data_IF_218546154044
#
_entry.id   IF_218546154044
#
_cell.length_a   1.000
_cell.length_b   1.000
_cell.length_c   1.000
_cell.angle_alpha   90.00
_cell.angle_beta   90.00
_cell.angle_gamma   90.00
#
_symmetry.space_group_name_H-M   'P 1'
#
loop_
_entity.id
_entity.type
_entity.pdbx_description
1 polymer ?
#
# COMPACT_ATOMS: atom_id res chain seq x y z
N UNK A 1 -40.27 -36.10 -31.99
CA UNK A 1 -40.15 -35.38 -30.35
C UNK A 1 -39.06 -36.51 -30.24
N UNK A 2 -37.90 -35.48 -30.47
CA UNK A 2 -36.36 -36.44 -29.44
C UNK A 2 -36.45 -36.31 -28.67
N UNK A 3 -36.30 -37.75 -27.07
CA UNK A 3 -36.04 -37.40 -26.29
C UNK A 3 -34.82 -36.98 -25.87
N UNK A 4 -34.13 -36.56 -24.56
CA UNK A 4 -33.13 -36.20 -24.55
C UNK A 4 -33.32 -36.93 -23.39
N UNK A 5 -31.98 -38.20 -23.54
CA UNK A 5 -31.68 -39.16 -22.47
C UNK A 5 -30.72 -38.31 -21.55
N UNK A 6 -31.39 -38.07 -20.16
CA UNK A 6 -29.96 -37.74 -19.33
C UNK A 6 -29.53 -38.73 -19.14
N UNK A 7 -28.14 -38.72 -19.49
CA UNK A 7 -27.36 -40.56 -18.83
C UNK A 7 -27.03 -39.83 -17.51
N UNK A 8 -27.65 -40.37 -16.27
CA UNK A 8 -27.29 -40.52 -14.84
C UNK A 8 -26.42 -41.15 -14.36
N UNK A 9 -25.58 -41.33 -15.03
CA UNK A 9 -23.89 -42.23 -14.75
C UNK A 9 -23.10 -40.98 -15.02
N UNK A 10 -23.52 -40.00 -16.01
CA UNK A 10 -22.19 -39.16 -16.30
C UNK A 10 -21.48 -38.61 -14.69
N UNK A 11 -20.48 -38.14 -14.13
CA UNK A 11 -20.56 -37.55 -12.41
C UNK A 11 -20.11 -36.49 -13.15
N UNK A 12 -20.80 -35.34 -12.72
CA UNK A 12 -20.21 -34.29 -12.83
C UNK A 12 -18.81 -33.86 -13.13
N UNK A 13 -18.76 -32.64 -14.34
CA UNK A 13 -17.18 -32.62 -14.28
C UNK A 13 -16.45 -32.11 -13.01
N UNK A 14 -15.67 -32.90 -12.50
CA UNK A 14 -14.17 -32.42 -11.54
C UNK A 14 -14.69 -30.56 -11.81
N UNK A 15 -14.62 -30.35 -10.00
CA UNK A 15 -14.50 -28.61 -9.79
C UNK A 15 -13.07 -28.41 -10.29
N UNK A 16 -12.76 -27.92 -11.17
CA UNK A 16 -11.83 -26.69 -11.84
C UNK A 16 -11.35 -25.41 -10.83
N UNK A 17 -10.42 -25.19 -10.27
CA UNK A 17 -10.38 -24.15 -9.31
C UNK A 17 -10.07 -23.39 -10.24
N UNK A 18 -11.20 -22.47 -10.16
CA UNK A 18 -11.08 -21.17 -11.25
C UNK A 18 -9.27 -20.32 -11.27
N UNK A 19 -8.67 -20.05 -11.69
CA UNK A 19 -7.72 -19.38 -12.07
C UNK A 19 -8.06 -17.86 -12.60
N UNK A 20 -7.65 -16.59 -12.12
CA UNK A 20 -8.27 -15.70 -13.11
C UNK A 20 -6.63 -15.14 -13.16
N UNK A 21 -7.13 -14.21 -14.98
CA UNK A 21 -5.97 -13.92 -15.77
C UNK A 21 -5.73 -12.35 -15.15
N UNK A 22 -4.07 -12.40 -14.91
CA UNK A 22 -3.71 -10.79 -14.18
C UNK A 22 -2.36 -11.13 -14.58
N UNK A 23 -2.07 -9.61 -14.45
CA UNK A 23 -0.74 -9.07 -14.50
C UNK A 23 -0.01 -7.86 -13.66
N UNK A 24 1.14 -8.41 -13.61
CA UNK A 24 1.69 -7.42 -12.37
C UNK A 24 3.05 -5.89 -13.45
N UNK A 25 2.37 -4.98 -12.64
CA UNK A 25 2.91 -3.41 -13.47
C UNK A 25 4.26 -3.46 -13.27
N UNK A 26 5.03 -2.46 -13.47
CA UNK A 26 6.52 -2.25 -13.33
C UNK A 26 6.47 -1.53 -11.87
N UNK A 27 5.30 -1.02 -10.83
CA UNK A 27 5.11 -0.95 -10.04
C UNK A 27 5.06 -1.77 -8.89
N UNK A 28 5.02 -3.20 -9.11
CA UNK A 28 4.02 -4.05 -8.56
C UNK A 28 3.00 -4.39 -8.68
N UNK A 29 1.97 -3.49 -8.83
CA UNK A 29 0.71 -3.28 -8.83
C UNK A 29 -0.18 -4.81 -9.56
N UNK A 30 -1.35 -5.06 -9.13
CA UNK A 30 -1.55 -5.83 -9.88
C UNK A 30 -2.94 -5.56 -10.43
N UNK A 31 -2.90 -5.88 -11.39
CA UNK A 31 -4.20 -5.91 -12.79
C UNK A 31 -4.45 -6.42 -13.42
N UNK A 32 -6.30 -6.80 -13.09
CA UNK A 32 -6.71 -7.69 -13.81
C UNK A 32 -7.17 -7.13 -15.24
N UNK A 33 -8.31 -7.81 -16.38
CA UNK A 33 -8.83 -7.71 -17.26
C UNK A 33 -9.85 -9.06 -17.26
N UNK A 34 -9.56 -9.60 -16.40
CA UNK A 34 -10.56 -11.19 -16.25
C UNK A 34 -12.48 -10.58 -16.35
N UNK A 35 -13.01 -11.61 -17.32
CA UNK A 35 -14.22 -11.46 -17.72
C UNK A 35 -15.20 -12.22 -16.55
N UNK A 36 -14.49 -12.91 -16.17
CA UNK A 36 -15.49 -13.71 -14.67
C UNK A 36 -15.34 -12.71 -13.74
N UNK A 37 -14.43 -12.22 -13.24
CA UNK A 37 -13.86 -11.61 -11.98
C UNK A 37 -14.59 -10.15 -11.89
N UNK A 38 -15.64 -9.95 -13.30
CA UNK A 38 -16.11 -8.46 -13.69
C UNK A 38 -17.55 -8.77 -13.22
N UNK A 39 -18.07 -10.20 -13.62
CA UNK A 39 -19.37 -10.23 -13.70
C UNK A 39 -19.77 -11.35 -12.40
N UNK A 40 -18.99 -12.24 -11.66
CA UNK A 40 -19.27 -13.07 -10.68
C UNK A 40 -18.67 -12.48 -9.44
N UNK A 41 -19.26 -11.43 -8.43
CA UNK A 41 -18.99 -11.01 -6.78
C UNK A 41 -18.10 -12.22 -6.42
N UNK A 42 -18.28 -13.56 -6.62
CA UNK A 42 -17.81 -14.63 -5.50
C UNK A 42 -16.61 -14.70 -6.28
N UNK A 43 -16.52 -14.42 -7.67
CA UNK A 43 -14.84 -15.06 -7.85
C UNK A 43 -14.13 -13.90 -7.67
N UNK A 44 -14.66 -12.78 -7.78
CA UNK A 44 -14.20 -11.39 -7.12
C UNK A 44 -13.13 -11.14 -5.90
N UNK A 45 -14.64 -11.55 -4.91
CA UNK A 45 -13.90 -11.36 -3.56
C UNK A 45 -13.05 -12.83 -3.55
N UNK A 46 -12.71 -13.84 -3.67
CA UNK A 46 -11.87 -15.01 -3.56
C UNK A 46 -10.81 -14.44 -4.01
N UNK A 47 -10.54 -14.12 -5.16
CA UNK A 47 -9.22 -13.13 -5.89
C UNK A 47 -8.76 -12.30 -5.18
N UNK A 48 -9.36 -11.35 -4.68
CA UNK A 48 -9.21 -10.09 -3.44
C UNK A 48 -8.42 -10.94 -2.67
N UNK A 49 -9.31 -11.89 -1.56
CA UNK A 49 -8.81 -12.52 -0.64
C UNK A 49 -7.07 -13.08 -0.88
N UNK A 50 -7.28 -14.06 -1.76
CA UNK A 50 -5.63 -14.41 -2.06
C UNK A 50 -4.91 -13.66 -2.38
N UNK A 51 -5.12 -12.87 -3.55
CA UNK A 51 -4.17 -11.73 -3.76
C UNK A 51 -3.86 -10.69 -2.82
N UNK A 52 -4.95 -10.27 -1.69
CA UNK A 52 -4.28 -9.84 -0.34
C UNK A 52 -3.09 -10.30 0.62
N UNK A 53 -3.03 -11.40 0.20
CA UNK A 53 -2.30 -11.79 1.33
C UNK A 53 -0.69 -12.15 1.16
N UNK A 54 -0.19 -11.49 -0.09
CA UNK A 54 1.09 -10.80 -0.55
C UNK A 54 1.31 -9.19 -0.51
N UNK A 55 2.43 -8.95 0.75
CA UNK A 55 2.84 -7.95 1.21
C UNK A 55 2.75 -7.29 -0.01
N UNK A 56 2.87 -5.57 0.62
CA UNK A 56 3.45 -4.70 -0.73
C UNK A 56 4.58 -4.37 -0.32
N UNK A 57 6.07 -4.44 -1.19
CA UNK A 57 7.22 -3.42 -0.90
C UNK A 57 7.27 -2.75 -0.25
N UNK A 58 7.93 -1.94 0.79
CA UNK A 58 8.80 -1.14 1.56
C UNK A 58 9.84 -0.83 1.68
N UNK A 59 10.29 0.96 1.46
CA UNK A 59 11.74 0.47 1.65
C UNK A 59 11.93 2.13 1.90
N UNK A 60 12.55 2.37 2.80
CA UNK A 60 13.48 3.96 3.34
C UNK A 60 14.80 4.28 2.31
N UNK A 61 14.50 5.63 1.13
CA UNK A 61 15.00 5.97 0.30
C UNK A 61 15.82 6.93 1.22
N UNK A 62 17.34 7.12 1.40
CA UNK A 62 17.91 8.55 2.05
C UNK A 62 18.59 8.86 1.02
N UNK A 63 18.70 9.82 0.59
CA UNK A 63 19.65 10.82 0.15
C UNK A 63 20.03 12.21 0.88
N UNK A 64 21.25 12.59 0.42
CA UNK A 64 21.58 13.51 0.54
C UNK A 64 22.54 14.83 -0.74
N UNK A 65 22.33 15.62 -0.83
CA UNK A 65 22.32 16.67 -1.81
C UNK A 65 23.15 18.18 -1.20
N UNK A 66 23.92 18.57 -2.12
CA UNK A 66 24.73 19.74 -1.43
C UNK A 66 24.96 20.56 -2.89
N UNK A 67 24.43 21.94 -2.61
CA UNK A 67 24.91 23.04 -3.71
C UNK A 67 26.16 23.70 -3.71
N UNK A 68 26.90 22.88 -4.73
CA UNK A 68 27.83 23.66 -5.47
C UNK A 68 27.67 24.54 -6.58
N UNK A 69 28.74 25.59 -6.53
CA UNK A 69 28.52 27.15 -7.20
C UNK A 69 29.76 26.76 -8.66
N UNK A 70 29.14 26.82 -9.62
CA UNK A 70 30.51 26.12 -10.60
C UNK A 70 30.86 27.41 -11.68
N UNK A 71 31.51 28.00 -12.46
CA UNK A 71 31.67 28.81 -13.39
C UNK A 71 31.86 28.33 -14.83
N UNK A 72 31.11 28.82 -15.46
CA UNK A 72 31.48 28.23 -16.97
C UNK A 72 31.78 29.53 -17.73
N UNK A 73 32.43 28.72 -18.55
CA UNK A 73 32.80 29.96 -19.85
C UNK A 73 31.62 29.92 -21.31
N UNK A 74 31.16 31.05 -21.11
CA UNK A 74 30.14 30.63 -22.16
C UNK A 74 30.83 32.11 -23.74
N UNK A 75 31.03 31.38 -24.71
CA UNK A 75 31.27 32.36 -25.68
C UNK A 75 30.07 32.90 -26.51
N UNK A 76 29.92 33.90 -26.75
CA UNK A 76 28.57 34.08 -26.99
C UNK A 76 29.02 35.49 -28.43
N UNK A 77 27.98 35.16 -29.59
CA UNK A 77 28.87 36.05 -30.84
C UNK A 77 27.82 37.01 -30.58
N UNK A 78 28.18 38.40 -30.46
CA UNK A 78 27.58 39.70 -30.16
C UNK A 78 28.01 40.47 -31.45
N UNK A 79 26.57 40.91 -32.75
CA UNK A 79 27.25 41.95 -33.47
C UNK A 79 28.75 41.37 -34.57
N UNK A 80 28.92 39.84 -34.88
CA UNK A 80 30.36 39.39 -35.11
C UNK A 80 31.26 39.25 -34.52
N UNK A 81 31.07 39.58 -33.33
CA UNK A 81 32.46 39.79 -32.90
C UNK A 81 32.17 38.55 -31.54
N UNK A 82 33.52 37.64 -31.17
CA UNK A 82 33.02 36.97 -30.46
C UNK A 82 33.38 37.47 -28.87
N UNK A 83 32.68 37.58 -27.76
CA UNK A 83 32.76 37.40 -26.52
C UNK A 83 32.80 36.46 -25.99
N UNK A 84 33.79 36.53 -24.67
CA UNK A 84 33.46 35.47 -23.50
C UNK A 84 33.30 35.70 -22.12
N UNK A 85 32.12 35.51 -21.67
CA UNK A 85 31.75 35.63 -20.65
C UNK A 85 32.05 34.50 -19.61
N UNK A 86 32.19 34.37 -18.35
CA UNK A 86 32.47 33.61 -17.50
C UNK A 86 31.04 33.86 -16.47
N UNK A 87 30.51 32.91 -16.70
CA UNK A 87 28.97 32.81 -15.98
C UNK A 87 28.56 31.85 -14.83
N UNK A 88 28.41 32.48 -13.71
CA UNK A 88 28.31 31.41 -12.34
C UNK A 88 27.12 30.60 -12.21
N UNK A 89 26.85 29.89 -12.18
CA UNK A 89 25.67 28.89 -12.10
C UNK A 89 25.36 27.80 -10.64
N UNK A 90 24.87 27.54 -10.28
CA UNK A 90 24.05 26.72 -8.87
C UNK A 90 23.96 25.19 -9.99
N UNK A 91 24.71 24.35 -9.04
CA UNK A 91 24.60 22.95 -9.43
C UNK A 91 24.10 22.19 -8.33
N UNK A 92 23.15 21.39 -8.07
CA UNK A 92 22.63 20.12 -7.04
C UNK A 92 23.58 19.29 -7.03
N UNK A 93 24.31 18.67 -6.41
CA UNK A 93 25.17 17.40 -6.66
C UNK A 93 24.44 16.34 -5.46
N UNK A 94 24.49 15.16 -5.68
CA UNK A 94 24.60 13.67 -4.70
C UNK A 94 25.52 13.42 -4.15
N UNK A 95 25.48 13.74 -2.82
CA UNK A 95 26.77 13.11 -2.44
C UNK A 95 26.58 11.73 -2.10
N UNK A 96 25.37 10.89 -1.41
CA UNK A 96 24.98 9.86 -0.68
C UNK A 96 23.33 9.59 -1.71
N UNK A 97 23.45 8.32 -2.08
CA UNK A 97 22.03 8.17 -2.06
C UNK A 97 21.75 6.27 -1.95
N UNK A 98 21.28 5.54 -0.97
CA UNK A 98 20.83 4.56 -0.85
C UNK A 98 19.31 4.32 -0.51
N UNK A 99 18.77 3.33 -0.28
CA UNK A 99 17.53 2.52 -0.11
C UNK A 99 17.49 1.52 0.95
N UNK A 100 16.93 1.17 1.87
CA UNK A 100 17.09 0.29 3.01
C UNK A 100 15.48 -0.70 2.80
N UNK A 101 15.52 -1.71 2.37
CA UNK A 101 13.78 -2.60 2.53
C UNK A 101 13.39 -3.15 3.75
N UNK A 102 12.57 -2.47 4.01
CA UNK A 102 12.00 -2.26 5.42
C UNK A 102 10.91 -4.09 4.59
N UNK A 103 10.60 -4.78 3.61
CA UNK A 103 9.45 -5.55 3.83
C UNK A 103 9.64 -6.65 4.62
N UNK A 104 10.65 -7.09 5.18
CA UNK A 104 10.81 -8.21 5.80
C UNK A 104 10.31 -8.01 7.07
N UNK A 105 10.17 -6.54 7.87
CA UNK A 105 9.64 -6.20 8.99
C UNK A 105 8.19 -6.47 8.69
N UNK A 106 7.43 -6.36 7.54
CA UNK A 106 6.18 -6.51 7.67
C UNK A 106 5.51 -7.92 8.38
N UNK A 107 5.12 -7.97 9.48
CA UNK A 107 4.81 -9.15 10.64
C UNK A 107 3.21 -9.29 10.68
N UNK A 108 2.56 -8.71 10.20
CA UNK A 108 0.99 -9.11 11.03
C UNK A 108 0.11 -8.47 9.81
N UNK A 109 -0.37 -9.47 9.16
CA UNK A 109 -1.33 -8.89 8.16
C UNK A 109 -1.49 -10.16 6.83
N UNK A 110 -2.31 -9.65 6.11
CA UNK A 110 -3.46 -8.84 6.23
C UNK A 110 -4.60 -8.50 6.93
N UNK A 111 -4.45 -7.59 7.57
CA UNK A 111 -5.74 -7.10 8.14
C UNK A 111 -6.95 -6.14 7.18
N UNK A 112 -8.16 -6.77 7.34
CA UNK A 112 -8.76 -6.51 5.92
C UNK A 112 -9.72 -5.48 7.01
N UNK A 113 -9.81 -4.82 6.07
CA UNK A 113 -11.18 -3.62 6.33
C UNK A 113 -11.65 -2.77 5.12
N UNK A 114 -12.88 -2.00 5.67
CA UNK A 114 -13.62 -1.63 4.55
C UNK A 114 -13.35 0.57 5.13
N UNK A 115 -13.82 1.09 4.37
CA UNK A 115 -13.67 2.84 5.17
C UNK A 115 -15.50 2.45 5.47
N UNK A 116 -15.21 3.10 6.43
CA UNK A 116 -16.80 3.55 7.35
C UNK A 116 -17.70 4.32 6.12
N UNK A 117 -18.78 4.28 6.41
CA UNK A 117 -20.03 4.79 5.64
C UNK A 117 -19.99 6.79 5.56
N UNK A 118 -18.99 7.09 6.17
CA UNK A 118 -19.19 9.23 6.22
C UNK A 118 -17.48 9.20 5.23
N UNK A 119 -16.48 8.06 5.55
CA UNK A 119 -15.49 8.58 4.34
C UNK A 119 -15.76 8.70 3.19
N UNK A 120 -15.06 9.88 2.57
CA UNK A 120 -15.40 10.35 1.43
C UNK A 120 -14.12 9.43 0.13
N UNK A 121 -14.80 8.02 -0.35
CA UNK A 121 -14.45 7.82 -0.93
C UNK A 121 -14.76 7.29 -2.08
N UNK A 122 -14.49 6.71 -3.24
CA UNK A 122 -15.58 6.16 -4.26
C UNK A 122 -16.06 4.71 -4.19
N UNK A 123 -17.50 4.95 -4.12
CA UNK A 123 -18.75 4.00 -4.22
C UNK A 123 -19.75 3.49 -5.07
N UNK A 124 -18.63 3.63 -6.31
CA UNK A 124 -19.49 3.54 -7.81
C UNK A 124 -19.73 4.24 -8.95
N UNK A 125 -19.43 5.79 -8.63
CA UNK A 125 -19.22 6.68 -9.38
C UNK A 125 -17.81 7.08 -9.51
N UNK A 126 -17.49 8.56 -10.72
CA UNK A 126 -16.19 8.95 -10.88
C UNK A 126 -16.09 10.36 -9.51
N UNK A 127 -17.30 10.30 -8.73
CA UNK A 127 -16.88 11.03 -7.53
C UNK A 127 -16.69 10.36 -6.10
N UNK A 128 -15.99 11.27 -5.17
CA UNK A 128 -15.70 10.42 -3.29
C UNK A 128 -17.91 10.79 -2.95
N UNK A 129 -17.95 9.41 -2.52
CA UNK A 129 -19.19 9.39 -1.65
C UNK A 129 -19.28 9.17 -0.40
N UNK A 130 -20.28 9.63 0.35
CA UNK A 130 -20.62 9.30 1.49
C UNK A 130 -22.11 8.31 1.76
N UNK A 131 -22.12 7.65 2.71
CA UNK A 131 -23.47 7.27 2.91
C UNK A 131 -24.13 8.13 3.66
N UNK A 132 -25.27 8.49 3.61
CA UNK A 132 -25.88 9.38 4.33
C UNK A 132 -27.09 8.73 5.11
N UNK A 133 -27.42 8.88 5.82
CA UNK A 133 -28.73 8.21 6.68
C UNK A 133 -29.15 8.56 8.14
N UNK A 134 -30.39 8.93 8.51
CA UNK A 134 -30.94 8.87 9.44
C UNK A 134 -30.53 7.37 10.07
N UNK A 135 -30.14 7.12 12.10
CA UNK A 135 -30.04 5.73 12.64
C UNK A 135 -31.18 4.66 11.91
N UNK A 136 -31.54 3.88 11.44
CA UNK A 136 -32.66 3.26 11.11
C UNK A 136 -33.03 3.24 9.64
N UNK A 137 -33.03 4.44 8.83
CA UNK A 137 -33.03 4.59 7.45
C UNK A 137 -32.33 3.76 6.62
N UNK A 138 -32.45 3.45 5.74
CA UNK A 138 -31.60 3.27 4.54
C UNK A 138 -30.86 4.11 3.78
N UNK A 139 -29.19 3.94 3.93
CA UNK A 139 -28.62 4.63 3.69
C UNK A 139 -28.54 4.79 2.37
N UNK A 140 -27.99 6.19 2.01
CA UNK A 140 -28.18 6.70 0.54
C UNK A 140 -26.63 7.31 0.30
N UNK A 141 -26.34 7.04 -1.08
CA UNK A 141 -24.97 7.51 -1.68
C UNK A 141 -25.18 8.93 -1.96
N UNK A 142 -24.74 9.72 -1.27
CA UNK A 142 -24.42 11.36 -1.71
C UNK A 142 -23.05 11.20 -2.20
N UNK A 143 -22.59 12.44 -3.02
CA UNK A 143 -21.52 13.45 -3.28
C UNK A 143 -20.73 14.39 -1.75
N UNK A 144 -19.51 13.85 -1.62
CA UNK A 144 -19.07 14.27 -0.52
C UNK A 144 -18.15 15.92 -1.12
N UNK A 145 -18.42 17.22 0.25
CA UNK A 145 -17.95 18.04 -0.31
C UNK A 145 -16.68 18.18 -0.13
N UNK A 146 -16.43 19.43 -0.88
CA UNK A 146 -14.70 19.24 -0.80
C UNK A 146 -14.11 19.55 0.41
N UNK A 147 -13.98 20.24 1.44
CA UNK A 147 -14.03 20.26 2.55
C UNK A 147 -13.88 19.04 3.53
N UNK A 148 -14.88 18.08 3.74
CA UNK A 148 -14.82 16.42 4.02
C UNK A 148 -13.71 15.72 3.23
N UNK A 149 -13.30 15.85 2.01
CA UNK A 149 -11.85 15.43 0.89
C UNK A 149 -10.91 15.64 1.54
N UNK A 150 -11.10 16.80 2.00
CA UNK A 150 -9.63 17.95 2.60
C UNK A 150 -9.38 17.04 3.70
N UNK A 151 -10.29 17.33 4.47
CA UNK A 151 -9.86 16.44 6.14
C UNK A 151 -10.16 15.56 6.24
N UNK A 152 -10.26 14.42 5.16
CA UNK A 152 -10.32 12.74 5.63
C UNK A 152 -9.02 12.61 4.45
N UNK A 153 -8.51 13.48 3.59
CA UNK A 153 -6.86 13.38 2.80
C UNK A 153 -5.93 13.75 4.15
N UNK A 154 -6.27 14.77 4.90
CA UNK A 154 -5.66 15.24 6.10
C UNK A 154 -5.39 14.17 7.07
N UNK A 155 -6.55 13.47 7.56
CA UNK A 155 -6.11 12.68 8.52
C UNK A 155 -5.87 11.08 8.08
N UNK A 156 -5.54 11.06 6.47
CA UNK A 156 -5.20 9.86 6.50
C UNK A 156 -3.63 10.27 6.30
N UNK A 157 -3.37 10.87 6.04
CA UNK A 157 -1.56 11.13 5.54
C UNK A 157 -1.19 11.11 7.26
N UNK A 158 -1.62 12.20 8.11
CA UNK A 158 -1.20 12.16 9.48
C UNK A 158 -1.41 10.92 10.64
N UNK A 159 -2.31 10.20 10.17
CA UNK A 159 -2.68 8.45 10.25
C UNK A 159 -1.16 7.77 9.63
N UNK A 160 -1.41 7.57 8.84
CA UNK A 160 0.27 7.27 7.66
C UNK A 160 1.46 7.79 8.53
N UNK A 161 2.01 9.11 9.14
CA UNK A 161 2.67 9.33 9.28
C UNK A 161 3.42 9.52 10.69
N UNK A 162 2.20 8.96 11.96
CA UNK A 162 2.14 8.24 13.10
C UNK A 162 2.31 6.94 13.10
N UNK A 163 1.87 6.28 11.78
CA UNK A 163 1.60 4.88 12.04
C UNK A 163 0.50 3.90 12.57
N UNK A 164 -0.28 5.04 12.94
CA UNK A 164 -1.80 4.42 12.98
C UNK A 164 -2.60 3.83 12.50
N UNK A 165 -3.07 2.36 13.24
CA UNK A 165 -3.84 1.72 12.32
C UNK A 165 -4.84 1.85 11.46
N UNK A 166 -5.86 1.70 10.86
CA UNK A 166 -6.52 2.10 9.98
C UNK A 166 -8.45 2.15 11.02
N UNK A 167 -8.16 1.15 12.07
CA UNK A 167 -9.55 1.01 12.92
C UNK A 167 -8.82 2.22 14.24
N UNK A 168 -7.87 2.76 14.44
CA UNK A 168 -7.95 3.85 15.26
C UNK A 168 -7.94 4.74 14.87
N UNK A 169 -8.32 6.26 15.70
CA UNK A 169 -8.39 7.58 15.71
C UNK A 169 -7.22 7.79 15.80
N UNK A 170 -6.84 9.50 15.74
CA UNK A 170 -5.82 10.40 15.77
C UNK A 170 -5.45 10.40 16.78
N UNK A 171 -6.32 10.24 18.13
CA UNK A 171 -6.30 10.04 19.76
C UNK A 171 -6.16 9.01 19.95
N UNK A 172 -5.42 8.22 19.45
CA UNK A 172 -5.27 6.53 19.69
C UNK A 172 -6.20 5.67 19.98
N UNK A 173 -7.24 6.07 20.24
CA UNK A 173 -8.41 5.63 20.81
C UNK A 173 -8.94 4.59 19.33
N UNK A 174 -9.41 3.19 19.96
CA UNK A 174 -9.84 2.26 19.22
C UNK A 174 -11.31 2.58 18.57
N UNK A 175 -11.26 2.83 17.27
CA UNK A 175 -12.91 2.91 17.07
C UNK A 175 -13.62 2.00 16.75
N UNK A 176 -15.08 2.06 17.74
CA UNK A 176 -15.78 1.33 17.98
C UNK A 176 -16.20 -0.05 16.42
N UNK A 177 -16.60 -1.14 16.60
CA UNK A 177 -17.10 -1.90 15.51
C UNK A 177 -18.10 -0.94 14.65
N UNK A 178 -18.94 0.12 15.02
CA UNK A 178 -19.73 1.55 13.98
C UNK A 178 -19.18 1.74 13.00
N UNK A 179 -17.62 1.59 12.87
CA UNK A 179 -16.93 2.81 11.93
C UNK A 179 -16.73 1.66 10.80
N UNK A 180 -17.40 0.51 10.33
CA UNK A 180 -17.21 -0.37 9.18
C UNK A 180 -18.24 0.01 7.98
N UNK A 181 -18.22 -0.47 6.88
CA UNK A 181 -19.26 0.21 6.01
C UNK A 181 -20.40 -0.84 6.58
N UNK A 182 -21.74 0.16 5.53
CA UNK A 182 -22.64 -0.95 6.50
C UNK A 182 -23.10 -2.11 4.93
N UNK A 183 -21.75 -1.89 4.20
CA UNK A 183 -22.12 -3.23 3.43
C UNK A 183 -20.59 -3.97 3.06
N UNK A 184 -20.62 -5.65 3.24
CA UNK A 184 -19.41 -6.49 3.83
C UNK A 184 -18.76 -6.12 1.97
N UNK A 185 -17.58 -6.83 2.05
CA UNK A 185 -17.08 -6.63 1.13
C UNK A 185 -17.80 -7.96 -0.40
N UNK A 186 -18.59 -8.73 -0.07
CA UNK A 186 -19.14 -9.64 -1.15
C UNK A 186 -20.27 -8.95 -1.67
N UNK A 187 -20.80 -8.19 -0.84
CA UNK A 187 -21.75 -7.31 -1.13
C UNK A 187 -21.38 -5.95 -1.97
N UNK A 188 -20.31 -5.76 -1.67
CA UNK A 188 -19.31 -4.67 -2.56
C UNK A 188 -18.93 -5.28 -4.18
N UNK A 189 -18.81 -6.53 -4.32
CA UNK A 189 -17.80 -6.81 -4.96
C UNK A 189 -19.37 -7.49 -6.16
N UNK A 190 -20.67 -7.94 -5.40
CA UNK A 190 -21.85 -7.76 -6.40
C UNK A 190 -21.89 -6.88 -6.83
N UNK A 191 -21.89 -6.28 -6.13
CA UNK A 191 -22.68 -4.34 -6.55
C UNK A 191 -21.38 -3.89 -7.98
N UNK A 192 -20.31 -4.51 -7.56
CA UNK A 192 -19.69 -3.76 -8.94
C UNK A 192 -19.61 -4.65 -10.17
N UNK A 193 -20.34 -6.27 -9.65
CA UNK A 193 -20.29 -7.10 -10.73
C UNK A 193 -21.55 -6.88 -11.64
N UNK A 194 -22.55 -6.16 -10.55
CA UNK A 194 -23.80 -6.10 -11.25
C UNK A 194 -24.22 -4.46 -12.14
N UNK A 195 -22.46 -3.75 -11.62
CA UNK A 195 -23.14 -2.45 -12.63
C UNK A 195 -22.50 -2.80 -13.87
N UNK A 196 -23.63 -2.15 -14.74
CA UNK A 196 -23.19 -2.03 -16.53
C UNK A 196 -22.12 -1.02 -16.80
N UNK A 197 -21.32 -0.50 -16.09
CA UNK A 197 -20.43 0.26 -16.43
C UNK A 197 -19.11 0.08 -17.34
N UNK A 198 -18.75 0.40 -18.74
CA UNK A 198 -17.67 -0.33 -19.64
C UNK A 198 -16.71 0.48 -18.85
N UNK A 199 -16.49 0.80 -18.00
CA UNK A 199 -15.25 1.54 -17.43
C UNK A 199 -15.15 1.49 -15.77
N UNK A 200 -15.88 0.28 -15.80
CA UNK A 200 -15.65 0.44 -13.98
C UNK A 200 -14.18 -0.25 -13.90
N UNK A 201 -14.23 0.32 -12.06
CA UNK A 201 -12.45 0.06 -11.68
C UNK A 201 -12.94 -0.49 -10.29
N UNK A 202 -12.80 -1.50 -9.99
CA UNK A 202 -12.55 -1.90 -8.06
C UNK A 202 -10.75 -1.98 -7.79
N UNK A 203 -10.81 -0.78 -6.82
CA UNK A 203 -9.46 -0.88 -6.55
C UNK A 203 -9.27 -1.60 -4.99
N UNK A 204 -8.92 -2.54 -4.92
CA UNK A 204 -7.89 -2.48 -3.37
C UNK A 204 -6.78 -1.89 -3.12
N UNK A 205 -6.59 -1.64 -1.55
CA UNK A 205 -5.39 -0.88 -1.27
C UNK A 205 -4.51 -1.44 -0.58
N UNK A 206 -3.30 -1.62 -0.20
CA UNK A 206 -2.70 -2.52 0.58
C UNK A 206 -1.84 -1.02 1.51
N UNK A 207 -1.81 -1.27 3.06
CA UNK A 207 -1.52 -0.02 3.63
C UNK A 207 -0.74 -1.10 4.54
N UNK A 208 0.27 0.16 5.13
CA UNK A 208 1.48 -0.18 6.46
C UNK A 208 1.39 0.57 7.09
N UNK A 209 1.25 0.16 8.82
CA UNK A 209 1.05 0.72 9.71
C UNK A 209 2.29 0.14 10.35
N UNK A 210 2.22 0.61 12.30
CA UNK A 210 3.32 -0.08 12.99
C UNK A 210 4.31 1.01 13.60
N UNK A 211 4.61 1.73 12.56
CA UNK A 211 5.93 2.66 12.81
C UNK A 211 5.70 3.82 12.67
N UNK A 212 6.26 5.23 13.38
CA UNK A 212 5.85 7.12 13.57
C UNK A 212 7.13 6.81 12.42
N UNK A 213 6.72 7.32 11.07
CA UNK A 213 7.68 7.38 10.66
C UNK A 213 8.37 9.01 10.32
N UNK A 214 7.21 9.53 10.71
CA UNK A 214 7.79 11.24 10.91
C UNK A 214 8.63 11.01 12.24
N UNK A 215 8.60 10.67 13.57
CA UNK A 215 9.65 10.35 14.69
C UNK A 215 10.65 9.50 13.66
N UNK A 216 10.97 8.73 13.49
CA UNK A 216 12.22 7.32 12.27
C UNK A 216 12.62 8.65 11.48
N UNK A 217 12.06 9.27 10.79
CA UNK A 217 12.71 9.92 9.88
C UNK A 217 13.67 11.62 10.36
N UNK A 218 12.87 11.71 11.58
CA UNK A 218 13.56 13.08 12.09
C UNK A 218 15.05 12.14 13.09
N UNK A 219 14.87 11.49 13.63
CA UNK A 219 15.81 10.50 14.05
C UNK A 219 16.79 10.39 13.29
N UNK A 220 16.56 9.56 11.81
CA UNK A 220 17.71 9.42 10.87
C UNK A 220 18.16 10.92 10.01
N UNK A 221 17.69 11.93 10.18
CA UNK A 221 18.11 12.99 10.17
C UNK A 221 19.10 13.25 10.76
N UNK A 222 19.05 13.44 11.97
CA UNK A 222 19.36 13.77 13.37
C UNK A 222 21.14 12.97 13.49
N UNK A 223 20.79 11.53 13.03
CA UNK A 223 21.80 10.81 13.24
C UNK A 223 22.81 11.25 12.03
N UNK A 224 22.30 11.57 10.74
CA UNK A 224 23.21 12.35 9.31
C UNK A 224 23.63 13.79 9.78
N UNK A 225 23.17 14.51 10.74
CA UNK A 225 23.49 15.45 10.83
C UNK A 225 24.83 15.19 11.78
N UNK A 226 24.74 14.73 12.59
CA UNK A 226 26.01 14.02 13.67
C UNK A 226 27.23 13.39 13.03
N UNK A 227 27.28 13.53 11.54
CA UNK A 227 28.45 12.86 11.11
C UNK A 227 29.28 13.77 10.01
N UNK A 228 28.41 15.32 10.89
CA UNK A 228 29.16 16.81 10.54
C UNK A 228 28.68 16.93 9.00
N UNK A 229 27.41 16.27 7.91
CA UNK A 229 27.36 16.46 6.67
C UNK A 229 26.59 17.71 7.15
N UNK A 230 27.23 18.70 6.32
CA UNK A 230 25.96 20.00 6.14
C UNK A 230 25.21 19.93 4.83
N UNK A 231 24.78 19.10 4.22
CA UNK A 231 24.34 19.17 3.09
C UNK A 231 22.29 19.34 3.23
N UNK A 232 21.74 19.22 2.11
CA UNK A 232 20.45 18.90 2.39
C UNK A 232 20.00 17.17 2.50
N UNK A 233 19.23 17.12 3.00
CA UNK A 233 18.83 15.10 3.47
C UNK A 233 17.79 15.34 3.08
N UNK A 234 17.07 14.15 2.57
CA UNK A 234 15.94 13.69 2.32
C UNK A 234 15.85 12.45 2.66
N UNK A 235 14.88 12.13 3.43
CA UNK A 235 14.16 10.68 4.03
C UNK A 235 12.89 10.58 3.20
N UNK A 236 12.21 9.47 2.54
CA UNK A 236 11.01 9.10 2.32
C UNK A 236 10.94 7.74 2.50
N UNK A 237 9.64 7.23 2.90
CA UNK A 237 9.10 5.88 2.91
C UNK A 237 8.54 5.38 1.98
N UNK A 238 8.88 4.67 0.60
CA UNK A 238 8.60 4.48 -0.31
C UNK A 238 7.27 2.92 -0.60
N UNK A 239 6.23 3.10 -0.76
CA UNK A 239 5.42 1.57 -0.62
C UNK A 239 5.19 1.40 -3.11
N UNK A 240 5.33 0.03 -2.95
CA UNK A 240 5.57 -0.31 -4.10
C UNK A 240 4.12 -1.81 -3.84
N UNK A 241 3.49 -2.03 -5.14
CA UNK A 241 2.82 -3.20 -5.20
C UNK A 241 1.95 -2.84 -3.84
N UNK A 242 0.82 -1.77 -3.99
CA UNK A 242 0.03 -1.23 -3.21
C UNK A 242 -1.40 -1.80 -3.50
N UNK A 243 -1.65 -1.42 -5.14
CA UNK A 243 -3.12 -2.09 -5.59
C UNK A 243 -3.04 -3.35 -6.01
N UNK A 244 -4.61 -3.57 -6.30
CA UNK A 244 -4.89 -4.78 -6.64
C UNK A 244 -6.20 -3.75 -7.82
N UNK A 245 -6.12 -3.84 -8.78
CA UNK A 245 -7.03 -3.45 -9.75
C UNK A 245 -8.06 -4.02 -10.66
N UNK A 246 -8.91 -4.48 -10.68
CA UNK A 246 -9.74 -4.90 -11.38
C UNK A 246 -11.04 -4.16 -12.01
N UNK A 247 -10.19 -4.00 -13.65
CA UNK A 247 -11.34 -3.61 -14.77
C UNK A 247 -11.92 -4.53 -15.49
N UNK A 248 -12.95 -4.30 -15.74
CA UNK A 248 -13.71 -5.11 -17.23
C UNK A 248 -13.00 -5.32 -18.53
N UNK A 249 -13.15 -6.64 -19.10
CA UNK A 249 -12.22 -7.06 -20.48
C UNK A 249 -13.18 -6.37 -22.22
N UNK A 250 -13.35 -5.27 -21.62
CA UNK A 250 -13.46 -4.32 -22.83
C UNK A 250 -12.87 -3.92 -23.87
N UNK A 251 -12.94 -4.09 -25.28
CA UNK A 251 -11.71 -3.64 -26.21
C UNK A 251 -11.07 -2.13 -25.42
N UNK A 252 -12.19 -1.36 -24.90
CA UNK A 252 -11.56 0.35 -24.81
C UNK A 252 -10.89 0.22 -23.68
N UNK A 253 -11.47 -0.68 -22.50
CA UNK A 253 -10.62 -1.00 -21.03
C UNK A 253 -9.73 -1.15 -21.43
N UNK A 254 -9.56 -2.49 -22.51
CA UNK A 254 -8.00 -2.82 -22.57
C UNK A 254 -7.18 -1.99 -23.48
N UNK A 255 -7.66 -1.37 -24.03
CA UNK A 255 -7.03 -0.30 -25.05
C UNK A 255 -6.25 0.97 -24.17
N UNK A 256 -7.37 1.39 -22.98
CA UNK A 256 -6.30 2.39 -21.79
C UNK A 256 -6.06 2.07 -21.05
N UNK A 257 -5.49 0.68 -20.90
CA UNK A 257 -4.37 0.13 -20.15
C UNK A 257 -2.92 0.22 -21.02
N UNK A 258 -2.47 -0.09 -22.39
CA UNK A 258 -1.65 -0.06 -22.97
C UNK A 258 -0.71 1.26 -22.93
N UNK A 259 0.69 1.26 -23.05
CA UNK A 259 1.38 2.43 -22.65
C UNK A 259 1.31 3.14 -24.33
N UNK A 260 0.90 2.45 -25.46
CA UNK A 260 1.13 2.78 -26.88
C UNK A 260 0.03 3.51 -26.89
N UNK A 261 -1.03 3.07 -26.94
CA UNK A 261 -2.66 4.09 -27.06
C UNK A 261 -2.38 5.01 -25.97
N UNK A 262 -1.68 4.90 -24.96
CA UNK A 262 -1.92 6.32 -24.13
C UNK A 262 -1.23 7.01 -24.48
N UNK A 263 0.36 7.13 -25.15
CA UNK A 263 0.44 7.83 -25.90
C UNK A 263 0.13 8.77 -27.54
N UNK A 264 -0.93 7.76 -28.29
CA UNK A 264 -1.13 7.78 -29.32
C UNK A 264 -2.29 9.02 -28.64
N UNK A 265 -3.37 8.45 -27.49
CA UNK A 265 -4.46 9.60 -26.79
C UNK A 265 -3.87 10.95 -26.60
N UNK A 266 -2.68 10.87 -26.23
CA UNK A 266 -1.81 12.21 -26.18
C UNK A 266 -1.76 13.17 -27.37
N UNK A 267 -1.27 12.47 -28.29
CA UNK A 267 -1.10 13.12 -29.66
C UNK A 267 -2.70 13.41 -29.99
N UNK A 268 -3.57 12.83 -30.06
CA UNK A 268 -4.71 13.00 -30.77
C UNK A 268 -5.65 14.09 -29.66
N UNK A 269 -5.35 14.27 -28.90
CA UNK A 269 -5.41 15.08 -27.88
C UNK A 269 -7.18 14.17 -27.07
N UNK A 270 -7.61 13.22 -27.41
CA UNK A 270 -8.70 12.71 -26.80
C UNK A 270 -9.18 12.20 -25.24
N UNK A 271 -8.03 12.47 -24.99
CA UNK A 271 -7.89 12.58 -22.87
C UNK A 271 -9.29 13.10 -22.85
N UNK A 272 -9.53 14.21 -23.06
CA UNK A 272 -10.88 14.95 -22.25
C UNK A 272 -12.24 14.62 -22.63
N UNK A 273 -11.93 13.83 -23.72
CA UNK A 273 -13.47 13.17 -24.35
C UNK A 273 -13.69 11.83 -23.37
N UNK A 274 -12.58 11.19 -23.26
CA UNK A 274 -12.80 9.92 -22.24
C UNK A 274 -13.31 10.33 -20.86
N UNK A 275 -12.00 11.30 -20.65
CA UNK A 275 -12.58 11.50 -19.78
C UNK A 275 -14.32 12.09 -18.90
N UNK A 276 -14.71 12.89 -19.88
CA UNK A 276 -15.84 13.20 -20.44
C UNK A 276 -16.86 12.29 -20.21
N UNK A 277 -16.47 11.21 -20.92
CA UNK A 277 -17.21 10.04 -20.96
C UNK A 277 -17.23 9.36 -19.88
N UNK A 278 -16.11 9.12 -18.94
CA UNK A 278 -15.84 8.39 -17.49
C UNK A 278 -16.98 9.10 -16.59
N UNK A 279 -16.79 10.52 -16.52
CA UNK A 279 -17.82 10.90 -15.61
C UNK A 279 -19.15 11.43 -15.65
N UNK A 280 -19.84 11.81 -16.96
CA UNK A 280 -20.83 12.04 -17.23
C UNK A 280 -21.94 11.20 -17.87
N UNK A 281 -21.23 10.16 -18.60
CA UNK A 281 -21.84 9.07 -19.00
C UNK A 281 -22.76 7.81 -17.87
N UNK A 282 -23.88 7.43 -18.01
CA UNK A 282 -24.57 7.00 -16.91
C UNK A 282 -23.67 5.30 -17.89
N UNK A 283 -23.57 4.93 -18.59
CA UNK A 283 -22.30 3.80 -19.23
C UNK A 283 -21.48 3.96 -18.79
N UNK A 284 -20.35 5.19 -18.71
CA UNK A 284 -18.97 5.85 -18.06
C UNK A 284 -18.29 5.02 -17.39
N UNK A 285 -17.40 5.73 -16.49
CA UNK A 285 -16.65 5.11 -15.38
C UNK A 285 -16.95 4.96 -13.88
N UNK A 286 -17.12 3.88 -13.34
CA UNK A 286 -17.09 3.90 -12.14
C UNK A 286 -15.88 3.03 -11.39
N UNK A 287 -16.14 3.50 -9.96
CA UNK A 287 -14.48 3.38 -9.39
C UNK A 287 -15.10 3.16 -7.91
N UNK A 288 -14.58 2.07 -7.08
CA UNK A 288 -15.05 1.20 -6.33
C UNK A 288 -13.22 1.68 -5.37
N UNK A 289 -13.29 1.89 -3.98
CA UNK A 289 -12.65 2.30 -3.49
C UNK A 289 -12.58 1.74 -1.89
N UNK A 290 -13.25 1.00 -1.51
CA UNK A 290 -14.12 0.77 -0.38
C UNK A 290 -13.16 -0.31 0.69
N UNK A 291 -12.63 -1.05 0.26
CA UNK A 291 -11.80 -2.37 1.03
C UNK A 291 -10.33 -2.49 0.62
N UNK A 292 -9.75 -2.45 1.57
CA UNK A 292 -8.04 -1.95 1.53
C UNK A 292 -7.69 -3.58 2.92
N UNK A 293 -6.67 -3.89 2.55
CA UNK A 293 -5.62 -4.38 3.60
C UNK A 293 -4.52 -3.58 4.62
N UNK A 294 -4.28 -3.90 5.96
CA UNK A 294 -3.53 -3.55 6.72
C UNK A 294 -2.34 -4.40 7.32
N UNK A 295 -1.13 -3.82 6.72
CA UNK A 295 0.06 -4.86 7.01
C UNK A 295 0.70 -4.09 8.38
N UNK A 296 1.03 -5.05 9.21
CA UNK A 296 1.80 -4.27 10.74
C UNK A 296 3.52 -4.70 10.77
N UNK A 297 4.01 -3.47 10.92
CA UNK A 297 5.40 -4.02 11.24
C UNK A 297 5.35 -4.28 12.87
N UNK A 298 4.55 -3.61 13.86
CA UNK A 298 4.05 -4.02 14.88
C UNK A 298 2.88 -4.87 15.49
N UNK A 299 2.86 -5.92 16.01
CA UNK A 299 1.61 -6.44 16.99
C UNK A 299 1.82 -6.09 18.04
N UNK A 300 0.88 -5.38 19.01
CA UNK A 300 1.04 -5.54 20.68
C UNK A 300 -0.48 -6.30 20.85
N UNK A 301 -0.69 -6.92 22.05
CA UNK A 301 -1.76 -7.80 22.44
C UNK A 301 -1.81 -8.31 23.85
N UNK A 302 -2.79 -7.62 24.50
CA UNK A 302 -2.79 -7.67 26.01
C UNK A 302 -2.59 -9.24 26.86
N UNK A 303 -1.43 -9.59 27.64
CA UNK A 303 -1.18 -11.06 28.07
C UNK A 303 -2.02 -10.99 29.07
N UNK A 304 -3.25 -11.36 28.88
CA UNK A 304 -4.09 -11.82 30.66
C UNK A 304 -5.56 -11.93 29.88
N UNK A 305 -6.23 -11.22 29.26
CA UNK A 305 -7.51 -11.27 29.15
C UNK A 305 -8.06 -12.72 27.76
N UNK A 306 -8.21 -13.36 28.15
CA UNK A 306 -9.16 -14.29 27.47
C UNK A 306 -9.58 -14.58 26.29
N UNK A 307 -8.90 -15.43 25.44
CA UNK A 307 -9.49 -15.35 24.07
C UNK A 307 -11.02 -14.99 23.22
N UNK A 308 -11.19 -14.01 23.99
CA UNK A 308 -12.51 -13.53 23.58
C UNK A 308 -12.28 -12.00 23.39
N UNK A 309 -11.93 -11.91 22.27
CA UNK A 309 -12.41 -10.74 21.21
C UNK A 309 -11.36 -10.16 19.88
N UNK A 310 -10.46 -11.38 19.02
CA UNK A 310 -9.91 -11.35 17.87
C UNK A 310 -10.62 -12.39 17.40
N UNK A 311 -12.05 -12.58 17.30
CA UNK A 311 -12.95 -13.60 16.53
C UNK A 311 -13.85 -12.72 16.61
N UNK A 312 -14.10 -11.34 16.41
CA UNK A 312 -15.54 -11.12 16.72
C UNK A 312 -15.05 -9.79 15.23
N UNK A 313 -14.23 -9.80 14.34
CA UNK A 313 -14.35 -9.25 13.20
C UNK A 313 -14.86 -10.20 12.24
N UNK A 314 -14.63 -11.67 12.44
CA UNK A 314 -14.85 -12.80 11.28
C UNK A 314 -16.12 -13.53 11.71
N UNK A 315 -17.11 -13.95 10.72
CA UNK A 315 -18.43 -14.61 11.16
C UNK A 315 -19.45 -13.36 12.34
N UNK A 316 -20.12 -12.61 11.95
CA UNK A 316 -21.33 -12.66 11.87
C UNK A 316 -22.66 -13.29 11.02
N UNK A 317 -22.64 -14.95 12.06
CA UNK A 317 -23.32 -15.83 11.61
C UNK A 317 -24.87 -15.30 12.23
N UNK A 318 -25.70 -15.40 11.28
CA UNK A 318 -27.47 -15.22 11.47
C UNK A 318 -27.74 -16.87 11.09
N UNK A 319 -28.24 -17.32 11.54
CA UNK A 319 -28.83 -19.08 11.26
C UNK A 319 -29.63 -19.67 10.46
N UNK A 320 -29.09 -20.93 9.91
CA UNK A 320 -30.12 -22.10 10.06
C UNK A 320 -29.46 -23.27 9.19
N UNK A 321 -29.36 -24.40 10.12
CA UNK A 321 -28.80 -25.86 10.03
C UNK A 321 -28.10 -26.55 8.89
N UNK A 322 -27.08 -26.64 8.69
CA UNK A 322 -27.14 -28.13 8.92
C UNK A 322 -25.86 -28.77 9.43
N UNK A 323 -25.25 -29.89 9.84
CA UNK A 323 -23.74 -30.16 9.96
C UNK A 323 -23.02 -30.69 9.08
N UNK A 324 -21.83 -30.37 9.15
CA UNK A 324 -20.73 -31.47 9.24
C UNK A 324 -19.57 -30.47 9.72
N UNK A 325 -18.76 -31.27 10.14
CA UNK A 325 -17.57 -31.29 11.54
C UNK A 325 -16.02 -31.44 9.76
N UNK A 326 -15.88 -30.32 10.33
CA UNK A 326 -14.10 -30.19 9.97
C UNK A 326 -13.01 -29.34 9.90
N UNK A 327 -11.96 -29.66 10.71
CA UNK A 327 -11.08 -28.57 10.60
C UNK A 327 -10.94 -26.91 10.19
N UNK A 328 -11.52 -25.75 11.48
CA UNK A 328 -10.87 -24.56 11.06
C UNK A 328 -10.03 -24.24 12.21
N UNK A 329 -9.18 -25.20 12.78
CA UNK A 329 -7.97 -24.52 13.21
C UNK A 329 -6.97 -24.72 12.46
N UNK A 330 -6.30 -23.75 11.81
CA UNK A 330 -5.48 -23.22 11.27
C UNK A 330 -5.66 -22.34 10.17
N UNK A 331 -6.11 -20.74 11.12
CA UNK A 331 -5.42 -19.66 10.49
C UNK A 331 -5.10 -18.46 11.19
N UNK A 332 -4.30 -19.06 11.48
CA UNK A 332 -2.45 -18.25 12.38
C UNK A 332 -1.70 -18.20 12.11
N UNK A 333 -1.44 -18.92 11.09
CA UNK A 333 0.34 -19.31 11.03
C UNK A 333 -0.22 -19.28 8.96
N UNK A 334 0.60 -18.25 8.78
CA UNK A 334 1.18 -18.35 7.21
C UNK A 334 1.60 -16.69 7.33
N UNK A 335 2.30 -16.35 8.06
CA UNK A 335 3.23 -15.13 7.77
C UNK A 335 4.38 -15.66 7.00
N UNK A 336 4.58 -14.50 5.55
CA UNK A 336 5.21 -14.78 4.52
C UNK A 336 6.70 -15.43 5.64
N UNK A 337 7.22 -16.35 4.65
CA UNK A 337 9.15 -16.93 4.96
C UNK A 337 10.21 -15.99 5.29
N UNK A 338 9.50 -14.78 4.61
CA UNK A 338 10.29 -13.67 4.36
C UNK A 338 10.80 -12.53 6.16
N UNK A 339 9.63 -13.25 6.98
CA UNK A 339 9.40 -12.55 8.20
C UNK A 339 10.12 -12.44 9.22
N UNK A 340 10.90 -11.51 9.45
CA UNK A 340 12.32 -11.31 10.35
C UNK A 340 11.11 -10.89 11.56
N UNK A 341 11.00 -11.76 12.32
CA UNK A 341 10.21 -11.84 13.67
C UNK A 341 10.55 -11.54 14.95
N UNK A 342 10.46 -10.76 16.00
CA UNK A 342 11.18 -10.54 17.16
C UNK A 342 10.25 -10.66 17.89
N UNK A 343 10.12 -11.44 19.11
CA UNK A 343 9.08 -11.61 20.33
C UNK A 343 9.28 -10.43 21.79
N UNK A 344 8.50 -10.14 21.98
CA UNK A 344 8.99 -9.51 23.53
C UNK A 344 8.17 -9.11 24.48
N UNK A 345 7.70 -9.30 25.36
CA UNK A 345 7.04 -9.27 26.38
C UNK A 345 7.16 -7.26 27.01
N UNK A 346 6.73 -6.62 27.37
CA UNK A 346 6.47 -5.07 27.71
C UNK A 346 4.94 -4.88 28.25
N UNK A 347 5.68 -4.02 29.49
CA UNK A 347 4.57 -3.31 30.00
C UNK A 347 4.34 -1.85 29.24
N UNK A 348 2.50 -1.82 29.44
CA UNK A 348 2.34 -0.33 28.96
C UNK A 348 0.48 -0.16 29.23
N UNK A 349 0.95 1.17 29.92
CA UNK A 349 1.50 2.29 29.99
C UNK A 349 3.24 1.71 31.23
N UNK A 350 4.03 2.78 31.18
CA UNK A 350 5.23 1.59 31.87
C UNK A 350 4.88 2.03 33.28
N UNK A 351 4.70 1.02 34.19
CA UNK A 351 4.58 1.02 35.58
C UNK A 351 3.38 0.44 35.85
N UNK A 352 2.45 -0.31 35.08
CA UNK A 352 1.10 -1.01 34.98
C UNK A 352 1.67 -2.60 34.72
N UNK A 353 0.75 -3.48 35.72
CA UNK A 353 0.67 -4.75 36.27
C UNK A 353 0.33 -5.27 34.57
N UNK A 354 0.02 -4.42 33.18
CA UNK A 354 -0.73 -5.00 32.45
C UNK A 354 0.78 -5.21 31.36
N UNK A 355 0.77 -6.26 31.17
CA UNK A 355 2.00 -6.71 30.34
C UNK A 355 0.86 -6.92 28.73
N UNK A 356 2.32 -6.74 27.87
CA UNK A 356 2.11 -7.05 26.45
C UNK A 356 2.74 -7.65 25.81
N UNK A 357 2.39 -8.49 25.47
CA UNK A 357 2.96 -9.08 24.39
C UNK A 357 3.37 -9.02 22.73
N UNK A 358 4.08 -7.91 22.50
CA UNK A 358 4.86 -7.29 21.11
C UNK A 358 5.46 -8.42 20.17
N UNK A 359 4.89 -8.48 19.05
CA UNK A 359 5.12 -8.74 17.78
C UNK A 359 6.10 -7.78 16.64
N UNK A 360 6.84 -8.04 16.14
CA UNK A 360 7.62 -7.54 15.38
C UNK A 360 9.05 -6.38 15.62
N UNK A 361 9.23 -5.69 15.07
CA UNK A 361 10.41 -4.80 15.39
C UNK A 361 10.20 -3.13 15.79
N UNK A 362 10.27 -2.49 16.75
CA UNK A 362 10.15 -1.46 17.20
C UNK A 362 10.48 -0.43 16.72
N UNK A 363 10.15 0.84 15.90
CA UNK A 363 10.95 1.93 15.16
C UNK A 363 12.52 2.24 15.73
N UNK A 364 12.14 1.89 16.92
CA UNK A 364 13.88 2.62 17.76
C UNK A 364 14.25 1.44 17.90
N UNK A 365 13.87 0.27 17.84
CA UNK A 365 14.89 -1.18 18.03
C UNK A 365 15.43 -0.96 16.57
N UNK A 366 14.50 -0.95 15.69
CA UNK A 366 15.37 -1.42 14.04
C UNK A 366 16.28 -0.29 14.25
N UNK A 367 15.92 0.78 14.32
CA UNK A 367 16.79 2.37 13.97
C UNK A 367 17.91 2.35 14.51
N UNK A 368 18.19 1.34 16.20
CA UNK A 368 19.36 1.33 16.75
C UNK A 368 20.41 -0.04 16.14
N UNK A 369 19.72 -0.57 15.48
CA UNK A 369 20.36 -2.03 14.62
C UNK A 369 21.11 -1.35 12.94
N UNK A 370 20.33 -0.49 12.93
CA UNK A 370 20.62 0.39 10.91
C UNK A 370 21.33 1.52 11.60
N UNK A 371 21.74 2.36 12.84
CA UNK A 371 22.44 3.24 12.93
C UNK A 371 23.53 3.12 12.51
N UNK A 372 24.75 2.57 12.83
CA UNK A 372 25.97 2.08 12.14
C UNK A 372 25.77 1.81 10.63
N UNK A 373 25.30 1.39 9.78
CA UNK A 373 25.14 1.30 8.83
C UNK A 373 25.06 2.42 7.84
N UNK A 374 23.63 3.32 8.46
CA UNK A 374 23.32 4.08 8.22
C UNK A 374 24.74 5.27 8.20
N UNK A 375 25.17 5.59 9.12
CA UNK A 375 26.41 6.11 9.40
C UNK A 375 27.61 6.07 8.49
N UNK A 376 27.97 4.65 8.29
CA UNK A 376 29.00 3.94 7.09
C UNK A 376 28.90 4.59 6.02
N UNK A 377 27.23 4.74 5.24
CA UNK A 377 27.37 4.63 3.98
C UNK A 377 26.92 6.12 3.88
N UNK A 378 26.71 7.34 4.91
CA UNK A 378 26.65 8.78 4.42
C UNK A 378 27.97 9.31 4.48
N UNK A 379 29.08 8.32 5.60
CA UNK A 379 30.90 8.93 5.28
C UNK A 379 31.40 8.73 4.07
N UNK A 380 30.68 7.35 3.80
CA UNK A 380 31.64 6.52 2.28
C UNK A 380 30.79 6.80 1.39
N UNK A 381 29.65 7.77 1.40
CA UNK A 381 29.56 8.82 0.48
C UNK A 381 28.43 7.24 -0.90
N UNK A 382 28.15 6.63 -0.15
CA UNK A 382 27.52 5.08 -1.04
C UNK A 382 26.50 5.62 -1.52
N UNK A 383 26.62 5.41 -2.93
CA UNK A 383 25.27 5.72 -3.80
C UNK A 383 24.90 4.45 -4.65
N UNK A 384 24.01 3.48 -4.32
CA UNK A 384 23.77 2.31 -4.07
C UNK A 384 22.16 2.19 -4.83
N UNK A 385 22.01 1.82 -6.06
CA UNK A 385 20.65 1.46 -6.95
C UNK A 385 19.83 0.90 -5.87
N UNK A 386 20.20 -0.39 -5.51
CA UNK A 386 19.71 -1.81 -5.09
C UNK A 386 19.53 -1.60 -3.11
N UNK A 387 18.29 -1.77 -2.86
CA UNK A 387 17.50 -1.69 -1.49
C UNK A 387 18.69 -2.34 -0.58
N UNK A 388 18.95 -1.99 0.28
CA UNK A 388 19.99 -2.56 1.42
C UNK A 388 19.32 -3.26 2.55
N UNK A 389 19.83 -4.66 2.28
CA UNK A 389 19.01 -5.46 3.43
C UNK A 389 20.20 -5.88 4.85
N UNK A 390 19.55 -6.26 5.25
CA UNK A 390 20.25 -6.43 6.45
C UNK A 390 21.51 -7.61 6.87
N UNK A 391 22.48 -6.98 6.58
CA UNK A 391 24.17 -7.54 6.67
C UNK A 391 24.92 -7.41 5.27
N UNK A 392 24.52 -5.87 4.56
CA UNK A 392 25.16 -5.02 4.07
C UNK A 392 26.72 -4.28 4.73
N UNK A 393 27.32 -4.92 4.61
CA UNK A 393 28.87 -4.55 4.77
C UNK A 393 28.84 -3.50 3.81
N UNK A 394 29.56 -2.24 4.06
CA UNK A 394 29.37 -1.33 2.75
C UNK A 394 30.66 -1.77 2.13
N UNK A 395 31.19 -1.08 1.15
CA UNK A 395 32.03 -1.38 -0.19
C UNK A 395 33.30 -1.37 0.91
N UNK A 396 34.25 -2.86 1.16
CA UNK A 396 35.19 -3.20 2.06
C UNK A 396 36.36 -1.99 2.00
N UNK A 397 36.76 -1.24 2.93
CA UNK A 397 38.03 -0.06 2.91
C UNK A 397 39.25 -1.02 1.78
N UNK A 398 39.98 -0.56 1.01
CA UNK A 398 40.87 -1.30 0.35
C UNK A 398 42.47 -1.53 1.62
N UNK A 399 41.83 -0.83 2.79
CA UNK A 399 42.83 -0.80 3.95
C UNK A 399 42.40 -2.67 4.79
N UNK A 400 40.88 -2.88 4.85
CA UNK A 400 40.41 -4.42 5.95
C UNK A 400 41.15 -5.23 4.68
N UNK A 401 41.22 -5.04 3.82
CA UNK A 401 42.04 -6.17 2.67
C UNK A 401 43.32 -6.29 2.42
N UNK A 402 44.01 -5.57 3.14
CA UNK A 402 45.52 -6.00 3.89
C UNK A 402 45.63 -6.35 4.69
N UNK A 403 46.25 -7.71 4.73
CA UNK A 403 46.58 -8.77 5.47
C UNK A 403 46.94 -8.47 6.83
N UNK A 404 46.65 -8.21 7.91
CA UNK A 404 47.28 -7.82 9.58
C UNK A 404 47.17 -6.68 10.20
N UNK A 405 45.93 -6.49 10.27
CA UNK A 405 44.98 -5.82 11.32
C UNK A 405 44.48 -6.46 12.35
N UNK A 406 44.58 -7.81 12.36
CA UNK A 406 43.75 -8.69 13.32
C UNK A 406 44.87 -9.08 14.29
N UNK A 407 45.28 -8.14 15.51
CA UNK A 407 46.20 -8.70 16.58
C UNK A 407 45.14 -8.22 17.65
#
# INVERSE_FOLDING_TARGET
>A
MSHVSIDLNEQPPPFSTYNADFYTSDDGDIITHDHHLNQDGEALYRFLLEQSKSPPNYTVDINGTHKETRTRTVTRTVNGRRETRVETYTVTITDFSFSIDLTPYLVVGPVLYSYPDDAPVYRGLMVRQVMAGAQGTKKVKRKATKEEIQQFKATIHARQAQGLPPWKDLDGTIRLPKSASSMNLRQWADEYAASPKLLKEFVYYKTVYGWNTSKLKDAIHTLIRSTNYSGTVHTEFNLSATRICIRPDNRLSRALSSTLIKALLWVTLIYPFIWLFKRFNRAGGGRWEIFSGAFGLVHIVPIGEQDTDVQLITHSKSASDDQEESNTDLILASSSSLAITKRSVVEIPPGSDNLHDVTGYREGEWFREWENTIRNCVLNRVQESEPLTLGFRGPVQPAEELDGYNN
#
